data_IF_633362999263
#
_entry.id   IF_633362999263
#
_cell.length_a   1.000
_cell.length_b   1.000
_cell.length_c   1.000
_cell.angle_alpha   90.00
_cell.angle_beta   90.00
_cell.angle_gamma   90.00
#
_symmetry.space_group_name_H-M   'P 1'
#
loop_
_entity.id
_entity.type
_entity.pdbx_description
1 polymer ?
#
# COMPACT_ATOMS: atom_id res chain seq x y z
N UNK A 1 -5.30 8.17 -3.82
CA UNK A 1 -3.73 8.58 -3.57
C UNK A 1 -2.97 7.49 -3.88
N UNK A 2 -3.32 5.61 -4.23
CA UNK A 2 -2.51 4.64 -4.81
C UNK A 2 -2.19 5.02 -6.14
N UNK A 3 -3.46 5.45 -7.04
CA UNK A 3 -2.86 5.91 -8.26
C UNK A 3 -1.81 6.94 -8.88
N UNK A 4 -2.19 7.79 -7.63
CA UNK A 4 -1.21 8.96 -7.77
C UNK A 4 0.38 8.86 -7.49
N UNK A 5 0.46 7.80 -6.70
CA UNK A 5 2.06 7.08 -6.54
C UNK A 5 2.27 6.37 -7.59
N UNK A 6 1.38 5.26 -7.87
CA UNK A 6 1.83 5.02 -9.42
C UNK A 6 2.02 5.25 -10.67
N UNK A 7 1.59 6.32 -11.15
CA UNK A 7 1.75 7.54 -12.02
C UNK A 7 2.95 8.65 -11.73
N UNK A 8 3.13 8.67 -9.94
CA UNK A 8 4.00 9.58 -10.25
C UNK A 8 5.61 9.09 -10.22
N UNK A 9 5.83 7.70 -9.10
CA UNK A 9 7.13 7.13 -8.58
C UNK A 9 7.85 6.86 -10.07
N UNK A 10 7.60 6.56 -10.85
CA UNK A 10 8.05 6.48 -12.24
C UNK A 10 8.91 8.15 -13.06
N UNK A 11 8.37 8.66 -12.88
CA UNK A 11 9.06 9.84 -13.16
C UNK A 11 10.39 10.69 -12.29
N UNK A 12 10.39 9.89 -11.32
CA UNK A 12 11.39 10.29 -10.06
C UNK A 12 12.32 8.81 -9.82
N UNK A 13 12.12 7.68 -10.16
CA UNK A 13 12.98 6.38 -10.16
C UNK A 13 12.45 5.84 -11.22
N UNK A 14 13.19 5.45 -12.14
CA UNK A 14 12.92 5.38 -13.71
C UNK A 14 13.23 3.59 -13.28
N UNK A 15 13.65 2.97 -12.33
CA UNK A 15 13.97 1.48 -12.59
C UNK A 15 12.93 0.92 -11.86
N UNK A 16 11.74 1.20 -11.72
CA UNK A 16 10.78 0.75 -11.05
C UNK A 16 9.55 0.53 -11.41
N UNK A 17 8.80 -0.64 -11.97
CA UNK A 17 7.36 -1.15 -12.19
C UNK A 17 6.68 -1.08 -11.13
N UNK A 18 5.34 -0.25 -10.82
CA UNK A 18 4.73 -0.20 -9.85
C UNK A 18 3.36 -1.07 -10.58
N UNK A 19 2.93 -1.64 -9.34
CA UNK A 19 1.80 -2.84 -9.82
C UNK A 19 0.60 -2.26 -8.52
N UNK A 20 -0.49 -1.94 -9.17
CA UNK A 20 -1.92 -1.36 -7.95
C UNK A 20 -2.92 -2.23 -8.38
N UNK A 21 -3.76 -3.14 -6.98
CA UNK A 21 -4.86 -3.89 -7.57
C UNK A 21 -5.80 -3.72 -8.55
N UNK A 22 -6.10 -2.41 -8.10
CA UNK A 22 -7.47 -1.41 -8.64
C UNK A 22 -7.32 -1.60 -10.28
N UNK A 23 -5.72 -1.67 -10.94
CA UNK A 23 -5.51 -1.35 -12.62
C UNK A 23 -4.88 -2.53 -13.01
N UNK A 24 -4.00 -3.42 -12.10
CA UNK A 24 -3.71 -4.34 -12.89
C UNK A 24 -4.22 -5.48 -12.26
N UNK A 25 -4.97 -6.02 -11.80
CA UNK A 25 -5.97 -7.41 -11.60
C UNK A 25 -7.08 -6.91 -12.26
N UNK A 26 -7.16 -8.18 -13.77
CA UNK A 26 -8.23 -8.49 -14.35
C UNK A 26 -9.59 -8.67 -13.85
N UNK A 27 -10.91 -7.94 -14.34
CA UNK A 27 -11.75 -8.76 -14.12
C UNK A 27 -12.07 -10.20 -14.02
N UNK A 28 -12.91 -10.90 -12.90
CA UNK A 28 -12.90 -12.26 -13.20
C UNK A 28 -11.60 -13.01 -12.13
N UNK A 29 -10.52 -12.29 -11.76
CA UNK A 29 -9.45 -12.80 -11.09
C UNK A 29 -9.90 -12.91 -9.76
N UNK A 30 -9.27 -14.13 -8.93
CA UNK A 30 -9.31 -13.63 -7.66
C UNK A 30 -8.23 -12.96 -6.77
N UNK A 31 -9.22 -11.73 -6.35
CA UNK A 31 -8.22 -10.68 -5.89
C UNK A 31 -6.69 -11.24 -5.23
N UNK A 32 -7.34 -11.44 -4.19
CA UNK A 32 -6.49 -12.21 -2.87
C UNK A 32 -5.68 -13.00 -3.24
N UNK A 33 -5.64 -14.02 -4.54
CA UNK A 33 -4.64 -14.43 -5.41
C UNK A 33 -3.50 -13.73 -6.21
N UNK A 34 -3.61 -12.89 -6.80
CA UNK A 34 -3.51 -11.80 -7.52
C UNK A 34 -2.68 -10.88 -6.35
N UNK A 35 -3.38 -10.50 -5.81
CA UNK A 35 -2.39 -9.63 -4.61
C UNK A 35 -1.16 -10.61 -4.04
N UNK A 36 -1.63 -11.48 -3.68
CA UNK A 36 -0.18 -12.20 -2.84
C UNK A 36 0.65 -13.01 -4.03
N UNK A 37 0.05 -12.76 -5.00
CA UNK A 37 1.38 -13.23 -6.33
C UNK A 37 2.10 -11.98 -6.38
N UNK A 38 1.61 -10.81 -6.64
CA UNK A 38 2.19 -9.35 -6.52
C UNK A 38 3.23 -8.88 -5.62
N UNK A 39 2.66 -9.75 -4.32
CA UNK A 39 3.20 -9.42 -3.19
C UNK A 39 4.77 -10.28 -3.09
N UNK A 40 4.44 -11.54 -3.23
CA UNK A 40 5.65 -12.33 -3.31
C UNK A 40 7.17 -12.22 -4.46
N UNK A 41 6.51 -11.18 -5.67
CA UNK A 41 7.61 -11.02 -6.33
C UNK A 41 8.38 -9.37 -6.26
N UNK A 42 7.36 -8.79 -5.17
CA UNK A 42 7.55 -7.37 -4.84
C UNK A 42 8.68 -7.19 -4.06
N UNK A 43 9.88 -6.39 -4.46
CA UNK A 43 11.24 -5.98 -3.69
C UNK A 43 10.79 -4.73 -2.44
N UNK A 44 9.27 -4.05 -2.86
CA UNK A 44 8.89 -3.12 -1.83
C UNK A 44 7.43 -3.12 -2.41
N UNK A 45 6.41 -2.47 -1.00
CA UNK A 45 5.35 -2.33 -0.73
C UNK A 45 4.71 -0.67 0.05
N UNK A 46 3.85 -0.18 -1.01
CA UNK A 46 3.23 1.34 -0.16
C UNK A 46 2.19 0.65 -0.01
N UNK A 47 1.74 0.29 1.43
CA UNK A 47 0.47 0.24 1.89
C UNK A 47 -0.73 1.53 2.04
N UNK A 48 -1.63 1.62 0.86
CA UNK A 48 -2.28 3.50 1.13
C UNK A 48 -3.40 2.88 2.46
N UNK A 49 -3.28 3.50 3.86
CA UNK A 49 -3.80 3.37 4.43
C UNK A 49 -4.76 4.69 4.73
N UNK A 50 -6.21 4.31 5.26
CA UNK A 50 -7.14 5.57 5.31
C UNK A 50 -8.33 5.37 5.68
N UNK A 51 -9.28 6.11 6.05
CA UNK A 51 -10.15 6.03 7.40
C UNK A 51 -11.35 4.78 7.07
N UNK A 52 -11.80 4.46 5.60
CA UNK A 52 -12.39 3.68 5.17
C UNK A 52 -12.02 1.99 5.16
N UNK A 53 -10.60 2.06 4.77
CA UNK A 53 -9.77 0.75 4.57
C UNK A 53 -9.20 0.52 5.84
N UNK A 54 -9.07 1.22 7.09
CA UNK A 54 -8.54 0.57 8.03
C UNK A 54 -8.79 -0.73 8.91
N UNK A 55 -10.72 -0.33 8.70
CA UNK A 55 -10.84 -2.01 9.51
C UNK A 55 -11.17 -3.19 8.73
N UNK A 56 -10.83 -3.19 7.54
CA UNK A 56 -10.52 -3.80 5.98
C UNK A 56 -9.98 -5.41 6.43
N UNK A 57 -10.23 -6.46 6.71
CA UNK A 57 -9.80 -8.01 6.51
C UNK A 57 -8.36 -7.99 5.83
N UNK A 58 -8.37 -7.54 4.73
CA UNK A 58 -7.68 -7.77 3.41
C UNK A 58 -6.32 -6.97 3.79
N UNK A 59 -6.12 -6.20 4.65
CA UNK A 59 -4.70 -5.66 4.87
C UNK A 59 -3.89 -6.22 6.24
N UNK A 60 -4.10 -7.01 6.48
CA UNK A 60 -3.36 -7.79 8.06
C UNK A 60 -3.29 -9.15 7.02
N UNK A 61 -4.08 -9.28 6.07
CA UNK A 61 -3.23 -10.22 5.00
C UNK A 61 -2.32 -9.88 4.44
N UNK A 62 -2.26 -9.23 3.38
CA UNK A 62 -1.31 -7.63 2.85
C UNK A 62 -0.38 -7.93 3.52
N UNK A 63 -0.19 -7.12 4.79
CA UNK A 63 0.86 -7.13 5.80
C UNK A 63 1.79 -8.54 5.72
N UNK A 64 0.53 -9.54 6.59
CA UNK A 64 1.59 -10.83 6.87
C UNK A 64 2.23 -11.23 5.20
N UNK A 65 1.35 -11.24 4.38
CA UNK A 65 2.47 -11.56 3.12
C UNK A 65 3.87 -10.70 3.24
N UNK A 66 3.78 -9.54 2.79
CA UNK A 66 4.94 -8.61 2.56
C UNK A 66 5.95 -8.60 3.60
N UNK A 67 5.64 -9.44 4.74
CA UNK A 67 6.18 -9.58 6.29
C UNK A 67 7.11 -10.69 6.11
N UNK A 68 6.25 -11.71 5.31
CA UNK A 68 7.33 -13.01 4.89
C UNK A 68 7.91 -13.07 3.52
N UNK A 69 8.02 -12.12 2.35
CA UNK A 69 8.97 -11.55 1.55
C UNK A 69 9.93 -10.72 2.62
N UNK A 70 10.94 -10.85 2.13
CA UNK A 70 12.07 -9.28 2.67
C UNK A 70 11.82 -8.28 2.13
N UNK A 71 10.85 -7.99 1.88
CA UNK A 71 10.16 -6.87 0.91
C UNK A 71 10.50 -5.60 2.38
N UNK A 72 10.40 -4.65 1.54
CA UNK A 72 10.87 -2.91 2.06
C UNK A 72 8.99 -2.94 2.33
N UNK A 73 8.16 -2.87 3.64
CA UNK A 73 7.15 -2.48 3.51
C UNK A 73 6.61 -1.39 4.45
N UNK A 74 6.12 0.00 3.25
CA UNK A 74 5.75 1.34 3.76
C UNK A 74 3.96 1.59 3.89
N UNK A 75 3.76 1.83 4.88
CA UNK A 75 2.35 1.68 5.11
C UNK A 75 2.02 3.47 5.54
N UNK A 76 1.50 3.75 4.48
CA UNK A 76 1.48 5.21 4.45
C UNK A 76 -0.46 5.83 4.37
N UNK A 77 -0.20 6.28 5.24
CA UNK A 77 -1.55 7.30 6.23
C UNK A 77 -1.96 8.44 5.48
N UNK A 78 -2.81 8.35 5.13
CA UNK A 78 -4.04 9.60 4.61
C UNK A 78 -5.06 10.06 5.48
N UNK A 79 -5.18 10.97 5.84
CA UNK A 79 -6.19 11.45 7.55
C UNK A 79 -5.99 10.25 8.72
N UNK A 80 -4.80 10.13 9.02
CA UNK A 80 -5.05 8.90 10.23
C UNK A 80 -3.42 9.04 10.74
N UNK A 81 -3.82 9.03 12.18
CA UNK A 81 -2.57 8.73 13.26
C UNK A 81 -2.06 7.35 13.36
N UNK A 82 -0.98 7.20 13.52
CA UNK A 82 -0.18 5.97 13.95
C UNK A 82 -0.81 4.75 15.04
N UNK A 83 -1.18 5.80 15.76
CA UNK A 83 -2.37 4.96 17.14
C UNK A 83 -3.49 4.50 16.86
N UNK A 84 -4.02 4.98 15.78
CA UNK A 84 -5.33 4.05 15.17
C UNK A 84 -4.99 2.93 14.70
N UNK A 85 -3.26 2.64 14.07
CA UNK A 85 -3.26 1.50 13.20
C UNK A 85 -3.21 0.30 13.74
N UNK A 86 -3.63 -0.86 14.00
CA UNK A 86 -3.64 -1.83 14.77
C UNK A 86 -3.53 -2.85 13.90
N UNK A 87 -2.80 -4.40 14.37
CA UNK A 87 -2.78 -5.27 14.08
C UNK A 87 -1.41 -5.76 13.39
N UNK A 88 -1.17 -6.39 12.35
CA UNK A 88 0.44 -6.68 12.04
C UNK A 88 0.92 -5.55 11.37
N UNK A 89 0.45 -4.57 10.94
CA UNK A 89 0.78 -3.23 9.96
C UNK A 89 1.87 -2.54 11.08
N UNK A 90 1.37 -2.85 12.41
CA UNK A 90 2.33 -1.80 13.33
C UNK A 90 3.46 -2.16 14.11
N UNK A 91 3.98 -3.45 13.17
CA UNK A 91 5.17 -3.61 13.15
C UNK A 91 6.41 -2.28 12.70
N UNK A 92 5.75 -1.94 11.35
CA UNK A 92 6.33 -1.31 10.48
C UNK A 92 6.06 0.57 10.83
N UNK A 93 7.15 0.61 9.92
CA UNK A 93 7.36 2.66 10.00
C UNK A 93 6.47 2.92 9.28
N UNK A 94 5.60 3.95 9.93
CA UNK A 94 4.64 4.72 9.39
C UNK A 94 4.94 5.75 8.62
N UNK A 95 4.67 6.37 7.27
CA UNK A 95 4.73 7.57 6.21
C UNK A 95 3.65 8.19 6.78
N UNK A 96 3.19 9.58 6.69
CA UNK A 96 2.11 10.23 6.91
C UNK A 96 2.00 11.03 5.43
N UNK A 97 0.81 11.16 4.84
CA UNK A 97 0.72 12.03 4.12
C UNK A 97 0.62 13.76 4.25
N UNK A 98 0.99 14.51 4.40
CA UNK A 98 1.13 16.08 4.55
C UNK A 98 -0.01 16.61 3.49
N UNK A 99 -1.15 16.85 4.52
CA UNK A 99 -2.27 17.62 3.91
C UNK A 99 -2.14 19.11 3.51
N UNK A 100 -1.41 19.54 2.37
CA UNK A 100 -1.30 20.91 2.55
C UNK A 100 -2.71 21.47 1.97
N UNK A 101 -4.01 21.66 3.01
CA UNK A 101 -4.70 23.25 2.26
C UNK A 101 -4.31 23.66 1.09
N UNK A 102 -4.11 23.66 -0.16
CA UNK A 102 -4.35 24.67 -1.09
C UNK A 102 -4.89 26.15 -0.87
N UNK A 103 -4.46 26.67 0.46
CA UNK A 103 -5.82 27.95 0.20
C UNK A 103 -5.03 29.10 -0.82
N UNK A 104 -5.92 28.35 -1.74
CA UNK A 104 -5.61 29.77 -2.65
C UNK A 104 -6.41 31.00 -1.84
#
# INVERSE_FOLDING_TARGET
MAQALRDWLPNVLQTIEPWLSSEDIPFGDRWQTAISKALEGATAGIICLTRENLGASWLSFEAGALAKANSLVCPYLLDLEPSEVKGPLTQFQFARADVRVLTG
#
